data_IF_779847236627
#
_entry.id   IF_779847236627
#
_cell.length_a   1.000
_cell.length_b   1.000
_cell.length_c   1.000
_cell.angle_alpha   90.00
_cell.angle_beta   90.00
_cell.angle_gamma   90.00
#
_symmetry.space_group_name_H-M   'P 1'
#
loop_
_entity.id
_entity.type
_entity.pdbx_description
1 polymer ?
#
# COMPACT_ATOMS: atom_id res chain seq x y z
N UNK A 1 -38.47 -3.71 -39.18
CA UNK A 1 -39.12 -3.90 -37.79
C UNK A 1 -38.52 -2.63 -36.92
N UNK A 2 -39.61 -1.35 -36.22
CA UNK A 2 -39.08 -0.66 -35.68
C UNK A 2 -38.11 -0.89 -34.17
N UNK A 3 -37.32 0.03 -33.99
CA UNK A 3 -36.98 -0.46 -32.81
C UNK A 3 -37.79 -0.19 -31.22
N UNK A 4 -37.62 -0.57 -30.38
CA UNK A 4 -38.55 -0.64 -29.28
C UNK A 4 -37.76 0.70 -28.57
N UNK A 5 -37.87 1.59 -28.35
CA UNK A 5 -37.43 2.99 -27.60
C UNK A 5 -37.70 2.43 -26.01
N UNK A 6 -36.86 2.60 -24.70
CA UNK A 6 -37.19 2.42 -23.62
C UNK A 6 -36.95 3.33 -22.97
N UNK A 7 -37.32 3.39 -21.64
CA UNK A 7 -37.46 4.39 -20.77
C UNK A 7 -35.48 4.72 -20.56
N UNK A 8 -35.08 3.46 -20.28
CA UNK A 8 -33.52 3.35 -20.43
C UNK A 8 -32.78 4.21 -21.35
N UNK A 9 -33.19 4.63 -22.66
CA UNK A 9 -32.60 5.25 -23.38
C UNK A 9 -31.96 6.50 -23.55
N UNK A 10 -32.19 7.22 -22.43
CA UNK A 10 -31.74 8.14 -21.99
C UNK A 10 -30.33 8.46 -22.30
N UNK A 11 -29.48 7.38 -21.88
CA UNK A 11 -28.11 7.51 -21.46
C UNK A 11 -27.74 7.94 -23.71
N UNK A 12 -28.33 7.57 -24.68
CA UNK A 12 -27.72 7.78 -25.73
C UNK A 12 -28.13 9.24 -26.77
N UNK A 13 -28.60 9.91 -25.96
CA UNK A 13 -28.82 11.36 -26.08
C UNK A 13 -28.11 12.01 -25.19
N UNK A 14 -27.29 12.09 -24.33
CA UNK A 14 -26.07 12.99 -23.54
C UNK A 14 -24.87 12.93 -23.88
N UNK A 15 -25.11 14.40 -23.75
CA UNK A 15 -24.11 15.00 -24.87
C UNK A 15 -22.65 14.96 -24.18
N UNK A 16 -21.52 15.24 -24.31
CA UNK A 16 -20.17 15.17 -23.37
C UNK A 16 -20.45 16.53 -22.50
N UNK A 17 -20.84 17.39 -22.94
CA UNK A 17 -21.54 18.25 -21.96
C UNK A 17 -22.43 18.17 -21.29
N UNK A 18 -23.45 17.37 -21.13
CA UNK A 18 -24.31 17.00 -20.25
C UNK A 18 -23.80 16.36 -18.82
N UNK A 19 -22.72 15.00 -19.69
CA UNK A 19 -22.06 15.04 -18.89
C UNK A 19 -21.18 15.69 -18.02
N UNK A 20 -20.13 16.45 -18.34
CA UNK A 20 -19.68 17.33 -17.44
C UNK A 20 -20.21 18.20 -16.60
N UNK A 21 -21.77 18.95 -16.77
CA UNK A 21 -22.27 19.42 -15.94
C UNK A 21 -23.43 18.13 -15.05
N UNK A 22 -23.41 17.27 -14.89
CA UNK A 22 -24.12 16.18 -14.06
C UNK A 22 -23.03 16.17 -12.98
N UNK A 23 -21.40 15.82 -13.79
CA UNK A 23 -20.38 15.78 -13.01
C UNK A 23 -20.11 16.92 -11.72
N UNK A 24 -20.30 17.93 -12.82
CA UNK A 24 -19.88 19.15 -11.84
C UNK A 24 -21.29 19.31 -10.68
N UNK A 25 -22.22 19.13 -11.19
CA UNK A 25 -23.36 18.90 -9.57
C UNK A 25 -23.16 17.76 -8.77
N UNK A 26 -22.98 16.93 -9.28
CA UNK A 26 -21.79 16.03 -8.25
C UNK A 26 -21.13 16.42 -7.02
N UNK A 27 -19.84 16.94 -7.84
CA UNK A 27 -18.63 17.67 -6.88
C UNK A 27 -19.24 18.70 -6.49
N UNK A 28 -20.16 19.89 -6.46
CA UNK A 28 -20.82 20.57 -5.72
C UNK A 28 -21.56 19.70 -4.76
N UNK A 29 -22.64 18.65 -4.85
CA UNK A 29 -22.91 17.98 -3.85
C UNK A 29 -22.17 17.33 -2.91
N UNK A 30 -20.83 16.70 -3.76
CA UNK A 30 -20.31 16.42 -2.38
C UNK A 30 -19.26 17.31 -1.56
N UNK A 31 -19.00 18.31 -2.43
CA UNK A 31 -18.76 19.27 -1.73
C UNK A 31 -18.66 19.97 -0.76
N UNK A 32 -20.74 20.28 -0.66
CA UNK A 32 -21.54 20.82 0.66
C UNK A 32 -21.67 19.69 1.66
N UNK A 33 -21.94 17.97 1.21
CA UNK A 33 -22.04 17.49 2.03
C UNK A 33 -20.61 16.49 2.84
N UNK A 34 -19.25 17.58 2.37
CA UNK A 34 -17.97 16.61 2.90
C UNK A 34 -17.43 15.44 2.46
N UNK A 35 -18.23 14.82 1.50
CA UNK A 35 -18.70 13.32 1.45
C UNK A 35 -16.61 12.79 0.82
N UNK A 36 -16.49 12.15 1.31
CA UNK A 36 -15.07 11.04 0.69
C UNK A 36 -15.15 10.79 -0.65
N UNK A 37 -14.55 11.21 -1.82
CA UNK A 37 -13.93 10.85 -2.66
C UNK A 37 -13.26 10.31 -3.16
N UNK A 38 -13.05 9.64 -4.24
CA UNK A 38 -11.63 9.01 -4.45
C UNK A 38 -11.38 8.61 -5.57
N UNK A 39 -10.00 9.17 -6.27
CA UNK A 39 -9.19 9.30 -7.53
C UNK A 39 -7.81 8.63 -7.56
N UNK A 40 -7.69 8.97 -8.73
CA UNK A 40 -5.62 8.37 -8.85
C UNK A 40 -5.00 9.14 -9.45
N UNK A 41 -3.88 9.46 -8.13
CA UNK A 41 -2.84 10.17 -7.77
C UNK A 41 -2.11 10.19 -9.74
N UNK A 42 -2.23 11.52 -10.36
CA UNK A 42 -2.19 11.06 -12.11
C UNK A 42 -0.19 11.99 -11.80
N UNK A 43 0.30 12.51 -10.72
CA UNK A 43 1.35 13.29 -10.98
C UNK A 43 1.85 14.42 -9.79
N UNK A 44 2.69 15.38 -9.83
CA UNK A 44 3.35 16.10 -8.79
C UNK A 44 3.87 17.48 -9.65
N UNK A 45 2.85 19.06 -9.53
CA UNK A 45 3.61 19.90 -10.36
C UNK A 45 4.21 20.77 -9.56
N UNK A 46 4.96 21.71 -9.96
CA UNK A 46 5.43 22.70 -9.70
C UNK A 46 4.58 24.08 -9.72
N UNK A 47 4.47 24.89 -8.92
CA UNK A 47 3.57 25.93 -9.03
C UNK A 47 4.04 27.38 -8.40
N UNK A 48 4.00 28.33 -8.82
CA UNK A 48 4.24 29.44 -8.07
C UNK A 48 4.09 29.93 -6.43
N UNK A 49 2.99 29.15 -6.01
CA UNK A 49 2.40 28.64 -4.85
C UNK A 49 2.87 27.63 -4.30
N UNK A 50 3.47 26.56 -4.83
CA UNK A 50 4.84 25.19 -3.95
C UNK A 50 3.80 24.39 -5.22
N UNK A 51 4.08 23.08 -4.71
CA UNK A 51 4.08 21.83 -5.11
C UNK A 51 2.39 21.34 -5.09
N UNK A 52 1.93 20.45 -5.97
CA UNK A 52 0.33 19.78 -5.95
C UNK A 52 0.71 18.86 -6.35
N UNK A 53 -0.60 18.02 -6.12
CA UNK A 53 -0.40 16.53 -6.55
C UNK A 53 -1.56 17.24 -7.50
N UNK A 54 -1.69 16.30 -8.52
CA UNK A 54 -3.10 16.39 -9.34
C UNK A 54 -3.62 14.98 -9.61
N UNK A 55 -5.09 14.64 -9.42
CA UNK A 55 -5.79 13.59 -9.18
C UNK A 55 -6.74 13.68 -10.17
N UNK A 56 -7.14 12.68 -10.86
CA UNK A 56 -8.51 12.68 -11.53
C UNK A 56 -9.51 11.78 -10.96
N UNK A 57 -10.79 12.64 -10.94
CA UNK A 57 -12.37 12.00 -10.61
C UNK A 57 -12.69 11.91 -11.39
N UNK A 58 -13.08 10.67 -12.40
CA UNK A 58 -14.08 10.60 -13.48
C UNK A 58 -14.19 11.51 -14.35
N UNK A 59 -12.63 11.66 -14.83
CA UNK A 59 -12.39 13.00 -15.88
C UNK A 59 -11.86 14.02 -15.22
N UNK A 60 -12.47 14.41 -14.55
CA UNK A 60 -12.09 15.93 -13.51
C UNK A 60 -10.92 16.27 -13.32
N UNK A 61 -9.94 17.08 -13.58
CA UNK A 61 -8.55 17.34 -12.87
C UNK A 61 -8.57 17.83 -11.73
N UNK A 62 -8.28 17.74 -10.52
CA UNK A 62 -8.05 18.04 -9.27
C UNK A 62 -7.23 18.69 -8.60
N UNK A 63 -6.68 19.36 -7.54
CA UNK A 63 -5.65 19.47 -7.26
C UNK A 63 -5.42 19.87 -5.66
N UNK A 64 -4.21 18.69 -5.05
CA UNK A 64 -3.97 18.98 -4.35
C UNK A 64 -2.90 19.55 -3.21
N UNK A 65 -2.89 20.70 -2.87
CA UNK A 65 -1.20 21.27 -2.59
C UNK A 65 -0.91 19.94 -1.23
N UNK A 66 -0.17 20.01 -1.57
CA UNK A 66 1.20 19.12 -0.47
C UNK A 66 1.22 19.36 0.76
N UNK A 67 0.93 20.39 1.35
CA UNK A 67 0.28 20.69 2.70
C UNK A 67 -1.03 19.85 2.73
N UNK A 68 -1.84 19.35 2.22
CA UNK A 68 -3.31 18.49 2.48
C UNK A 68 -3.13 17.21 1.90
N UNK A 69 -1.57 16.88 1.75
CA UNK A 69 -1.66 15.46 1.42
C UNK A 69 -1.50 14.67 2.29
N UNK A 70 -1.14 15.20 3.84
CA UNK A 70 -0.72 14.71 5.20
C UNK A 70 0.65 13.63 4.51
N UNK A 71 1.56 14.24 5.03
CA UNK A 71 2.92 13.18 3.84
C UNK A 71 3.46 13.14 5.62
N UNK A 72 3.86 11.94 5.89
CA UNK A 72 4.41 11.73 7.46
C UNK A 72 5.51 11.89 7.24
N UNK A 73 6.46 12.74 7.04
CA UNK A 73 7.51 13.46 7.45
C UNK A 73 8.36 13.75 8.53
N UNK A 74 9.44 12.88 9.27
CA UNK A 74 10.42 13.17 10.55
C UNK A 74 10.58 14.68 10.75
N UNK A 75 10.33 15.72 11.69
CA UNK A 75 10.65 16.87 11.11
C UNK A 75 12.62 17.30 12.05
N UNK A 76 13.20 16.15 11.34
CA UNK A 76 14.83 16.26 11.70
C UNK A 76 15.86 17.11 10.39
N UNK A 77 15.05 17.64 9.30
CA UNK A 77 15.55 17.98 8.00
C UNK A 77 15.18 19.21 7.88
N UNK A 78 16.24 20.13 7.26
CA UNK A 78 16.01 21.50 7.14
C UNK A 78 14.59 21.63 6.18
N UNK A 79 14.24 22.71 6.14
CA UNK A 79 13.19 23.22 4.73
C UNK A 79 13.14 22.85 3.82
N UNK A 80 14.24 22.93 2.67
CA UNK A 80 14.72 22.57 1.22
C UNK A 80 14.51 21.28 1.04
N UNK A 81 15.95 20.36 2.37
CA UNK A 81 15.01 18.85 2.18
C UNK A 81 13.91 18.39 2.51
N UNK A 82 12.82 19.29 3.01
CA UNK A 82 11.47 18.67 3.42
C UNK A 82 10.82 18.53 2.21
N UNK A 83 10.79 19.62 1.50
CA UNK A 83 10.61 19.81 0.03
C UNK A 83 10.89 18.90 -0.55
N UNK A 84 11.68 18.36 -1.06
CA UNK A 84 12.42 17.70 -1.88
C UNK A 84 12.04 16.04 -1.45
N UNK A 85 12.01 15.39 -0.14
CA UNK A 85 11.32 14.68 0.32
C UNK A 85 10.09 14.31 0.05
N UNK A 86 9.07 15.72 0.23
CA UNK A 86 7.21 15.51 -0.08
C UNK A 86 7.30 14.66 -1.67
N UNK A 87 8.01 15.49 -2.61
CA UNK A 87 7.60 15.51 -4.03
C UNK A 87 8.65 13.79 -4.59
N UNK A 88 9.43 13.62 -3.25
CA UNK A 88 9.66 12.45 -3.69
C UNK A 88 8.56 10.95 -3.72
N UNK A 89 8.16 11.19 -2.12
CA UNK A 89 6.72 10.62 -1.82
C UNK A 89 5.68 10.18 -2.34
N UNK A 90 5.30 12.13 -2.87
CA UNK A 90 3.87 12.07 -3.80
C UNK A 90 4.50 11.11 -5.04
N UNK A 91 5.72 11.07 -5.89
CA UNK A 91 6.18 10.65 -6.54
C UNK A 91 5.92 9.33 -6.52
N UNK A 92 6.36 8.60 -5.71
CA UNK A 92 6.44 7.29 -5.50
C UNK A 92 4.69 6.31 -5.28
N UNK A 93 3.91 7.70 -4.88
CA UNK A 93 2.73 7.22 -4.78
C UNK A 93 1.86 7.57 -6.15
N UNK A 94 1.90 7.74 -7.20
CA UNK A 94 1.85 8.19 -8.09
C UNK A 94 0.99 6.88 -9.37
N UNK A 95 0.13 6.53 -9.76
CA UNK A 95 -0.83 5.63 -10.17
C UNK A 95 -1.56 5.22 -8.38
N UNK A 96 -1.45 5.72 -7.75
CA UNK A 96 -2.54 5.04 -6.47
C UNK A 96 -3.66 5.88 -6.28
N UNK A 97 -4.67 4.84 -6.00
CA UNK A 97 -6.17 5.78 -5.51
C UNK A 97 -6.00 6.27 -4.28
N UNK A 98 -6.27 7.52 -4.36
CA UNK A 98 -6.51 7.88 -2.73
C UNK A 98 -7.69 9.05 -2.67
N UNK A 99 -8.32 9.29 -1.35
CA UNK A 99 -9.31 9.44 -0.96
C UNK A 99 -9.01 10.94 -0.58
N UNK A 100 -9.75 11.72 -0.75
CA UNK A 100 -9.81 13.33 -0.74
C UNK A 100 -11.23 14.12 -0.27
N UNK A 101 -11.88 14.65 0.29
CA UNK A 101 -12.49 15.93 0.60
C UNK A 101 -12.46 17.14 -0.30
N UNK A 102 -13.54 17.63 -0.82
CA UNK A 102 -13.38 18.81 -1.51
C UNK A 102 -13.39 19.91 -0.59
N UNK A 103 -12.23 21.07 -1.04
CA UNK A 103 -11.97 21.88 -0.07
C UNK A 103 -12.60 23.60 -0.71
N UNK A 104 -12.25 23.47 -2.10
CA UNK A 104 -13.05 24.87 -2.71
C UNK A 104 -13.52 24.44 -4.37
N UNK A 105 -14.15 24.95 -4.58
CA UNK A 105 -14.82 24.82 -6.03
C UNK A 105 -14.57 26.32 -6.53
N UNK A 106 -14.24 26.59 -7.93
CA UNK A 106 -14.61 27.69 -8.51
C UNK A 106 -14.99 27.29 -9.78
N UNK A 107 -16.33 27.77 -10.00
CA UNK A 107 -17.58 27.31 -11.01
C UNK A 107 -17.23 28.01 -12.13
N UNK A 108 -16.42 29.30 -12.46
CA UNK A 108 -16.04 30.17 -13.58
C UNK A 108 -15.03 29.36 -14.00
N UNK A 109 -13.56 29.26 -13.29
CA UNK A 109 -12.59 28.17 -13.57
C UNK A 109 -12.60 26.63 -14.04
N UNK A 110 -13.55 25.98 -13.53
CA UNK A 110 -14.04 24.81 -13.38
C UNK A 110 -13.31 23.54 -13.26
N UNK A 111 -12.38 24.77 -11.39
CA UNK A 111 -11.05 24.41 -11.17
C UNK A 111 -11.41 23.74 -9.35
N UNK A 112 -10.97 22.69 -9.23
CA UNK A 112 -11.16 21.95 -7.88
C UNK A 112 -9.91 21.61 -6.79
N UNK A 113 -10.42 22.55 -5.79
CA UNK A 113 -9.32 22.00 -4.94
C UNK A 113 -9.99 20.73 -3.75
N UNK A 114 -9.02 20.01 -3.41
CA UNK A 114 -8.80 19.15 -2.61
C UNK A 114 -7.90 18.30 -1.31
N UNK A 115 -8.46 17.96 -0.02
CA UNK A 115 -7.52 17.82 1.13
C UNK A 115 -7.33 16.12 1.04
N UNK A 116 -6.59 15.32 0.87
CA UNK A 116 -6.29 14.28 1.64
C UNK A 116 -6.19 13.95 2.96
N UNK A 117 -5.51 14.81 3.25
CA UNK A 117 -5.54 15.35 5.01
C UNK A 117 -7.39 15.40 5.76
N UNK A 118 -8.12 15.86 5.22
CA UNK A 118 -9.59 15.38 5.70
C UNK A 118 -10.20 14.60 5.64
N UNK A 119 -9.59 13.65 4.53
CA UNK A 119 -10.12 12.50 4.04
C UNK A 119 -9.39 11.68 5.34
N UNK A 120 -8.21 11.54 5.54
CA UNK A 120 -7.78 10.56 6.35
C UNK A 120 -8.12 10.82 7.85
N UNK A 121 -8.08 12.28 8.34
CA UNK A 121 -8.87 11.70 9.96
C UNK A 121 -10.12 12.04 9.38
N UNK A 122 -11.20 12.15 8.82
CA UNK A 122 -12.56 11.68 8.84
C UNK A 122 -12.93 10.30 9.32
N UNK A 123 -11.73 9.44 8.49
CA UNK A 123 -11.79 7.94 8.02
C UNK A 123 -11.13 7.18 9.94
N UNK A 124 -10.05 8.26 9.96
CA UNK A 124 -9.31 7.86 11.33
C UNK A 124 -10.55 7.82 12.50
N UNK A 125 -11.77 8.85 12.60
CA UNK A 125 -12.67 9.64 13.62
C UNK A 125 -13.40 8.29 13.41
N UNK A 126 -13.86 7.60 12.35
CA UNK A 126 -14.73 6.89 12.09
C UNK A 126 -14.23 5.35 12.39
N UNK A 127 -12.92 4.51 12.12
CA UNK A 127 -12.68 3.77 12.21
C UNK A 127 -11.78 3.37 13.41
N UNK A 128 -11.51 4.16 14.39
CA UNK A 128 -10.31 3.79 15.43
C UNK A 128 -10.98 4.52 16.44
N UNK A 129 -11.50 5.60 16.27
CA UNK A 129 -12.05 5.80 17.52
C UNK A 129 -13.80 5.51 17.85
N UNK A 130 -14.12 5.23 19.14
CA UNK A 130 -15.25 5.01 20.06
C UNK A 130 -16.62 5.83 18.68
N UNK A 131 -17.69 4.88 18.74
CA UNK A 131 -18.27 5.47 18.05
C UNK A 131 -19.86 5.36 19.21
N UNK A 132 -21.59 5.60 18.56
CA UNK A 132 -22.06 5.88 19.74
C UNK A 132 -22.09 4.70 20.33
N UNK A 133 -21.71 3.60 20.19
CA UNK A 133 -22.10 2.24 20.71
C UNK A 133 -20.53 1.71 21.79
N UNK A 134 -19.52 3.10 21.82
CA UNK A 134 -18.44 3.01 22.48
C UNK A 134 -17.15 2.20 22.49
N UNK A 135 -17.26 1.58 20.48
CA UNK A 135 -16.04 0.86 20.30
C UNK A 135 -15.69 1.33 18.60
N UNK A 136 -14.37 1.06 18.39
CA UNK A 136 -13.97 1.07 17.61
C UNK A 136 -14.15 0.04 16.91
N UNK A 137 -14.11 0.47 15.11
CA UNK A 137 -14.16 -0.60 14.42
C UNK A 137 -12.82 -1.39 13.98
N UNK A 138 -11.89 -0.72 14.01
CA UNK A 138 -10.20 -1.24 13.80
C UNK A 138 -9.33 -1.30 15.24
N UNK A 139 -9.28 -2.57 15.72
CA UNK A 139 -9.34 -2.59 17.18
C UNK A 139 -7.76 -4.25 16.31
N UNK A 140 -6.84 -4.12 17.59
CA UNK A 140 -6.17 -5.24 17.64
C UNK A 140 -6.39 -6.70 16.99
N UNK A 141 -5.65 -7.64 16.16
CA UNK A 141 -6.51 -8.93 15.82
C UNK A 141 -7.49 -8.49 14.40
N UNK A 142 -7.81 -7.33 14.26
CA UNK A 142 -8.81 -7.20 12.91
C UNK A 142 -8.35 -7.67 11.71
N UNK A 143 -9.25 -8.05 11.01
CA UNK A 143 -8.55 -8.43 9.43
C UNK A 143 -9.02 -7.22 9.01
N UNK A 144 -8.12 -7.09 8.15
CA UNK A 144 -8.64 -5.71 7.16
C UNK A 144 -8.20 -5.59 5.54
N UNK A 145 -8.45 -4.90 4.26
CA UNK A 145 -8.11 -4.61 3.16
C UNK A 145 -7.88 -3.36 3.18
N UNK A 146 -6.37 -3.42 3.14
CA UNK A 146 -5.39 -2.30 3.02
C UNK A 146 -4.70 -1.49 1.52
N UNK A 147 -4.59 -0.42 1.22
CA UNK A 147 -4.14 -0.05 0.04
C UNK A 147 -2.74 0.21 -0.04
N UNK A 148 -2.08 -0.12 -1.09
CA UNK A 148 -0.26 -0.17 -1.32
C UNK A 148 -0.47 0.92 -1.68
N UNK A 149 -0.14 2.17 -1.15
CA UNK A 149 0.28 3.43 -1.32
C UNK A 149 1.85 3.94 -1.53
N UNK A 150 2.98 2.95 -1.60
CA UNK A 150 3.96 2.70 -1.86
C UNK A 150 5.09 1.49 -1.47
N UNK A 151 5.85 1.12 -2.59
CA UNK A 151 6.55 -0.06 -2.32
C UNK A 151 8.03 0.07 -2.61
N UNK A 152 8.72 -0.31 -1.78
CA UNK A 152 10.41 -0.42 -1.69
C UNK A 152 10.84 -2.13 -1.23
N UNK A 153 12.41 -2.03 -1.71
CA UNK A 153 12.41 -3.28 -2.28
C UNK A 153 12.09 -4.37 -0.74
N UNK A 154 12.43 -3.84 0.59
CA UNK A 154 12.21 -4.72 1.63
C UNK A 154 11.06 -4.29 2.34
N UNK A 155 9.88 -3.36 2.07
CA UNK A 155 9.03 -2.78 2.52
C UNK A 155 7.63 -2.32 1.87
N UNK A 156 6.58 -2.65 2.29
CA UNK A 156 5.15 -2.32 1.74
C UNK A 156 4.68 -0.80 2.46
N UNK A 157 4.10 0.14 2.29
CA UNK A 157 2.96 0.61 3.03
C UNK A 157 1.89 0.64 2.90
N UNK A 158 1.21 0.40 3.59
CA UNK A 158 -0.31 0.73 3.31
C UNK A 158 -0.89 1.36 4.19
N UNK A 159 -2.29 2.02 3.33
CA UNK A 159 -3.27 2.90 4.05
C UNK A 159 -4.02 2.01 4.35
N UNK A 160 -4.48 2.39 5.31
CA UNK A 160 -5.97 1.40 6.36
C UNK A 160 -7.04 2.63 6.87
N UNK A 161 -7.82 2.43 6.39
CA UNK A 161 -8.97 3.47 6.45
C UNK A 161 -8.33 4.61 7.13
N UNK A 162 -7.82 5.48 6.70
CA UNK A 162 -7.10 6.78 7.22
C UNK A 162 -5.64 6.40 7.96
N UNK A 163 -5.17 5.74 8.26
CA UNK A 163 -3.48 5.50 9.27
C UNK A 163 -2.81 4.70 8.31
N UNK A 164 -1.23 5.13 8.04
CA UNK A 164 -0.26 4.21 7.59
C UNK A 164 0.48 3.76 8.36
N UNK A 165 1.03 2.90 7.74
CA UNK A 165 1.93 1.84 8.34
C UNK A 165 2.90 1.27 6.86
N UNK A 166 4.17 0.50 8.02
CA UNK A 166 5.05 -0.20 7.02
C UNK A 166 4.84 -1.08 7.40
N UNK A 167 5.21 -2.21 6.57
CA UNK A 167 4.94 -4.15 6.77
C UNK A 167 6.13 -4.32 6.10
N UNK A 168 7.44 -4.41 6.71
CA UNK A 168 8.60 -4.79 6.67
C UNK A 168 8.59 -6.54 5.71
N UNK A 169 9.13 -6.65 4.77
CA UNK A 169 9.38 -7.90 3.85
C UNK A 169 9.26 -9.18 4.62
N UNK A 170 9.83 -9.42 6.00
CA UNK A 170 9.65 -10.35 6.97
C UNK A 170 7.95 -11.00 7.46
N UNK A 171 7.31 -9.32 7.19
CA UNK A 171 5.47 -9.46 7.63
C UNK A 171 5.12 -9.69 6.64
N UNK A 172 5.87 -9.67 5.64
CA UNK A 172 4.68 -9.38 4.08
C UNK A 172 4.59 -11.15 3.51
N UNK A 173 5.16 -12.12 3.66
CA UNK A 173 5.11 -13.70 3.38
C UNK A 173 5.95 -14.48 4.40
N UNK A 174 5.26 -15.75 4.13
CA UNK A 174 6.27 -16.63 4.85
C UNK A 174 7.30 -17.10 4.27
N UNK A 175 7.53 -16.41 2.67
CA UNK A 175 8.46 -16.98 2.06
C UNK A 175 9.88 -16.12 2.07
N UNK A 176 10.69 -16.11 1.40
CA UNK A 176 11.42 -14.88 1.56
C UNK A 176 11.27 -13.86 0.71
N UNK A 177 11.28 -12.57 0.76
CA UNK A 177 11.04 -12.01 0.05
C UNK A 177 11.86 -10.68 -0.79
N UNK A 178 12.98 -11.18 -1.69
CA UNK A 178 14.24 -10.38 -2.06
C UNK A 178 13.94 -9.07 -2.27
N UNK A 179 12.99 -9.28 -3.36
CA UNK A 179 12.00 -7.76 -3.38
C UNK A 179 10.72 -7.66 -3.79
N UNK A 180 10.49 -6.87 -2.44
CA UNK A 180 8.68 -6.96 -2.53
C UNK A 180 7.66 -5.78 -3.88
N UNK A 181 8.62 -4.97 -4.68
CA UNK A 181 8.36 -4.53 -5.89
C UNK A 181 8.24 -5.76 -7.08
N UNK A 182 8.48 -6.67 -6.78
CA UNK A 182 8.28 -8.01 -7.48
C UNK A 182 6.96 -8.69 -7.33
N UNK A 183 6.40 -8.04 -5.90
CA UNK A 183 4.93 -9.08 -6.18
C UNK A 183 4.08 -8.06 -5.88
N UNK A 184 4.20 -6.57 -5.41
CA UNK A 184 3.35 -5.62 -5.05
C UNK A 184 3.61 -4.46 -5.77
N UNK A 185 2.32 -3.64 -6.33
CA UNK A 185 2.28 -2.56 -7.12
C UNK A 185 1.72 -1.18 -6.14
N UNK A 186 1.65 -0.05 -6.77
CA UNK A 186 1.40 0.66 -5.99
C UNK A 186 -0.13 1.03 -6.59
N UNK A 187 -1.71 1.08 -5.60
CA UNK A 187 -2.51 1.00 -5.76
C UNK A 187 -2.83 -0.24 -5.57
N UNK A 188 -2.21 -1.40 -5.49
CA UNK A 188 -2.81 -2.69 -5.16
C UNK A 188 -4.08 -2.82 -3.58
N UNK A 189 -4.83 -3.61 -3.75
CA UNK A 189 -5.70 -3.67 -2.85
C UNK A 189 -5.41 -5.22 -1.54
N UNK A 190 -4.66 -5.17 -0.64
CA UNK A 190 -4.04 -6.60 0.12
C UNK A 190 -4.71 -6.61 1.63
N UNK A 191 -4.78 -8.12 1.93
CA UNK A 191 -5.00 -8.17 2.92
C UNK A 191 -4.37 -8.03 4.02
N UNK A 192 -4.78 -7.46 5.19
CA UNK A 192 -3.58 -7.60 6.32
C UNK A 192 -4.39 -7.79 8.01
N UNK A 193 -3.93 -8.50 8.72
CA UNK A 193 -4.09 -8.14 10.19
C UNK A 193 -3.37 -7.16 11.17
N UNK A 194 -4.39 -6.11 11.79
CA UNK A 194 -4.08 -5.19 12.30
C UNK A 194 -3.09 -5.88 13.45
N UNK A 195 -1.82 -5.63 13.98
CA UNK A 195 -1.48 -6.65 15.32
C UNK A 195 -1.31 -5.54 16.25
N UNK A 196 -1.19 -3.99 16.33
CA UNK A 196 -1.28 -2.67 17.40
C UNK A 196 -1.91 -1.87 16.83
N UNK A 197 -2.78 -1.18 17.35
CA UNK A 197 -3.43 0.42 17.32
C UNK A 197 -3.15 1.49 18.43
N UNK A 198 -2.23 2.47 18.23
CA UNK A 198 -2.35 3.40 18.97
C UNK A 198 -2.55 4.26 18.78
N UNK A 199 -3.41 5.16 19.44
CA UNK A 199 -4.87 6.22 19.29
C UNK A 199 -4.63 7.34 20.09
N UNK A 200 -4.37 8.46 19.78
CA UNK A 200 -4.62 9.67 20.41
C UNK A 200 -5.93 10.70 20.02
N UNK A 201 -6.74 10.66 21.18
CA UNK A 201 -7.90 11.75 20.43
C UNK A 201 -7.74 13.07 21.00
N UNK A 202 -6.61 13.42 21.35
CA UNK A 202 -6.82 14.96 21.34
C UNK A 202 -6.36 15.53 20.07
N UNK A 203 -5.21 14.91 19.46
CA UNK A 203 -4.56 14.26 18.02
C UNK A 203 -5.20 14.25 16.73
N UNK A 204 -5.89 13.49 16.80
CA UNK A 204 -6.93 12.17 16.26
C UNK A 204 -5.59 11.80 15.12
N UNK A 205 -4.41 11.31 15.98
CA UNK A 205 -3.07 10.66 15.68
C UNK A 205 -3.48 9.29 15.38
N UNK A 206 -3.29 8.16 14.50
CA UNK A 206 -3.34 6.95 14.80
C UNK A 206 -1.91 6.23 14.21
N UNK A 207 -1.77 5.36 14.92
CA UNK A 207 -0.47 4.66 14.05
C UNK A 207 -0.70 2.97 14.77
N UNK A 208 -0.60 2.47 13.46
CA UNK A 208 -0.66 0.73 13.35
C UNK A 208 0.59 0.29 13.02
N UNK A 209 0.29 -1.05 13.18
CA UNK A 209 1.35 -2.07 12.52
C UNK A 209 0.25 -3.17 12.06
N UNK A 210 0.26 -3.89 11.01
CA UNK A 210 0.27 -4.61 10.36
C UNK A 210 0.79 -5.94 9.60
N UNK A 211 0.43 -7.10 9.51
CA UNK A 211 1.14 -8.27 9.15
C UNK A 211 0.08 -9.10 7.96
N UNK A 212 0.71 -9.21 6.75
CA UNK A 212 -0.11 -9.72 5.95
C UNK A 212 0.44 -10.97 5.62
N UNK A 213 1.47 -11.57 5.89
CA UNK A 213 1.26 -12.96 6.16
C UNK A 213 0.71 -13.86 7.25
N UNK A 214 0.27 -13.09 8.36
CA UNK A 214 -0.79 -14.27 9.44
C UNK A 214 -2.16 -14.56 8.36
N UNK A 215 -2.23 -14.12 7.21
CA UNK A 215 -3.74 -14.35 6.41
C UNK A 215 -2.73 -15.83 5.56
N UNK A 216 -1.91 -15.66 5.13
CA UNK A 216 -1.72 -16.86 4.52
C UNK A 216 -1.36 -18.58 5.07
N UNK A 217 -1.74 -18.97 4.35
CA UNK A 217 -1.42 -20.53 4.50
C UNK A 217 -0.23 -20.76 4.62
N UNK A 218 0.89 -21.70 5.83
CA UNK A 218 2.19 -21.36 5.84
C UNK A 218 2.66 -22.88 5.40
N UNK A 219 2.48 -22.95 4.43
CA UNK A 219 2.56 -23.91 3.64
C UNK A 219 4.83 -24.39 3.41
N UNK A 220 5.54 -23.30 3.78
CA UNK A 220 6.93 -23.53 3.95
C UNK A 220 6.74 -24.32 5.14
N UNK A 221 6.20 -24.36 6.36
CA UNK A 221 6.09 -25.04 7.45
C UNK A 221 5.88 -26.75 7.27
N UNK A 222 5.06 -27.19 6.64
CA UNK A 222 4.64 -28.14 6.16
C UNK A 222 5.32 -28.74 5.09
N UNK A 223 6.07 -27.90 4.26
CA UNK A 223 7.33 -28.96 3.65
C UNK A 223 8.35 -28.85 4.35
N UNK A 224 8.56 -27.81 5.10
CA UNK A 224 9.90 -27.91 6.16
C UNK A 224 10.01 -29.48 6.82
N UNK A 225 8.54 -29.79 7.15
CA UNK A 225 7.97 -30.92 7.88
C UNK A 225 9.10 -32.21 6.91
N UNK A 226 8.56 -32.46 5.92
CA UNK A 226 9.06 -33.24 4.92
C UNK A 226 10.67 -33.09 4.25
N UNK A 227 11.48 -32.20 5.06
CA UNK A 227 12.46 -32.29 5.06
C UNK A 227 12.83 -33.13 5.93
N UNK A 228 14.08 -34.09 5.54
CA UNK A 228 14.80 -34.63 6.65
C UNK A 228 16.24 -34.34 6.57
N UNK A 229 16.81 -33.93 7.82
CA UNK A 229 18.69 -33.87 8.26
C UNK A 229 19.24 -34.51 7.88
N UNK A 230 20.35 -34.49 7.25
CA UNK A 230 21.64 -35.08 6.62
C UNK A 230 20.43 -35.68 5.35
N UNK A 231 19.74 -34.66 4.34
CA UNK A 231 18.82 -35.17 3.22
C UNK A 231 19.88 -33.72 2.55
N UNK A 232 20.01 -34.44 1.02
CA UNK A 232 20.31 -33.69 -0.03
C UNK A 232 19.42 -32.98 -0.93
N UNK A 233 18.91 -31.64 -0.92
CA UNK A 233 18.38 -31.01 -1.83
C UNK A 233 18.89 -30.37 -2.85
N UNK A 234 18.15 -30.29 -4.55
CA UNK A 234 18.72 -29.09 -5.15
C UNK A 234 18.09 -27.94 -4.55
N UNK A 235 18.16 -26.66 -5.05
CA UNK A 235 18.09 -25.27 -4.59
C UNK A 235 18.82 -23.85 -5.55
N UNK A 236 17.90 -23.27 -5.60
CA UNK A 236 18.45 -21.81 -6.15
C UNK A 236 18.76 -20.76 -5.10
N UNK A 237 19.71 -20.03 -5.67
CA UNK A 237 20.44 -19.04 -4.66
C UNK A 237 19.59 -18.03 -5.16
N UNK A 238 18.65 -16.73 -3.88
CA UNK A 238 17.91 -16.19 -3.67
C UNK A 238 18.41 -14.97 -3.91
N UNK A 239 19.08 -14.65 -2.78
CA UNK A 239 20.15 -13.71 -1.86
C UNK A 239 21.77 -13.87 -1.28
N UNK A 240 22.27 -13.37 -1.48
CA UNK A 240 23.39 -13.42 -0.49
C UNK A 240 23.42 -12.19 0.20
N UNK A 241 23.21 -12.26 1.79
CA UNK A 241 24.02 -10.91 2.36
C UNK A 241 24.57 -11.29 3.73
N UNK A 242 25.76 -10.23 3.82
CA UNK A 242 26.90 -10.32 5.07
C UNK A 242 27.26 -12.07 4.96
N UNK A 243 27.69 -12.58 4.00
CA UNK A 243 28.25 -13.89 4.10
C UNK A 243 27.29 -15.39 4.28
N UNK A 244 25.80 -14.39 4.25
CA UNK A 244 25.10 -15.65 4.64
C UNK A 244 24.15 -16.11 2.96
N UNK A 245 24.00 -16.97 2.47
CA UNK A 245 23.37 -17.56 1.06
C UNK A 245 22.43 -18.05 1.58
N UNK A 246 21.13 -17.08 1.25
CA UNK A 246 19.45 -17.72 1.21
C UNK A 246 19.09 -18.47 -0.16
N UNK A 247 18.73 -19.73 -0.13
CA UNK A 247 18.48 -20.37 -1.06
C UNK A 247 16.71 -20.93 -1.10
N UNK A 248 16.17 -21.10 -2.31
CA UNK A 248 14.87 -21.97 -2.02
C UNK A 248 15.36 -22.80 -2.71
N UNK A 249 15.09 -24.19 -2.14
CA UNK A 249 14.86 -25.50 -2.29
C UNK A 249 14.31 -26.09 -3.69
N UNK A 250 14.43 -26.90 -4.01
CA UNK A 250 13.34 -27.77 -4.81
C UNK A 250 11.63 -27.76 -4.65
N UNK A 251 11.56 -28.32 -3.43
CA UNK A 251 10.35 -28.64 -2.51
C UNK A 251 10.13 -27.14 -1.99
N UNK A 252 10.04 -26.08 -2.30
CA UNK A 252 9.85 -24.90 -2.05
C UNK A 252 10.11 -24.66 -0.61
N UNK A 253 10.91 -24.90 0.11
CA UNK A 253 11.00 -24.64 1.42
C UNK A 253 12.47 -23.58 1.12
N UNK A 254 12.42 -22.62 2.36
CA UNK A 254 13.95 -21.71 2.52
C UNK A 254 14.82 -22.37 2.96
N UNK A 255 15.90 -22.26 2.74
CA UNK A 255 16.83 -22.55 3.26
C UNK A 255 18.09 -21.43 3.54
N UNK A 256 19.27 -21.49 4.61
CA UNK A 256 20.29 -20.64 4.81
C UNK A 256 21.13 -21.42 4.90
N UNK A 257 22.34 -21.03 4.53
CA UNK A 257 23.83 -21.48 4.70
C UNK A 257 24.84 -20.43 4.86
N UNK A 258 25.77 -20.87 6.18
CA UNK A 258 27.12 -19.97 6.94
C UNK A 258 28.11 -20.49 5.68
N UNK A 259 28.20 -21.34 4.86
CA UNK A 259 29.36 -22.06 4.37
C UNK A 259 29.13 -22.97 3.26
N UNK A 260 30.36 -22.84 2.29
CA UNK A 260 29.58 -23.12 0.75
C UNK A 260 31.52 -24.19 0.61
N UNK A 261 31.03 -25.20 0.65
CA UNK A 261 32.29 -26.56 0.53
C UNK A 261 32.76 -26.31 -0.80
N UNK A 262 32.11 -25.80 -2.01
CA UNK A 262 32.60 -25.38 -3.15
C UNK A 262 33.90 -24.11 -3.38
N UNK A 263 35.09 -24.45 -3.92
CA UNK A 263 35.49 -23.49 -4.00
C UNK A 263 35.20 -21.76 -4.70
N UNK A 264 34.02 -22.41 -5.50
CA UNK A 264 33.24 -20.98 -6.30
C UNK A 264 32.27 -20.40 -5.33
N UNK A 265 32.75 -19.15 -5.30
CA UNK A 265 31.75 -18.27 -4.19
C UNK A 265 30.48 -18.33 -5.20
N UNK A 266 29.00 -19.26 -4.81
CA UNK A 266 27.89 -19.21 -5.97
C UNK A 266 27.72 -17.86 -5.67
N UNK A 267 26.86 -17.42 -7.07
CA UNK A 267 26.19 -16.26 -7.23
C UNK A 267 24.81 -16.43 -6.90
N UNK A 268 24.46 -15.23 -6.81
CA UNK A 268 22.43 -14.76 -7.04
C UNK A 268 21.89 -15.44 -8.15
N UNK A 269 21.02 -16.44 -8.24
CA UNK A 269 20.28 -16.94 -9.21
C UNK A 269 21.36 -18.42 -9.09
N UNK A 270 21.97 -18.87 -8.49
CA UNK A 270 23.02 -20.29 -9.16
C UNK A 270 22.23 -21.39 -8.81
N UNK A 271 22.24 -22.23 -9.15
CA UNK A 271 21.67 -23.66 -8.70
C UNK A 271 22.58 -25.10 -8.13
N UNK A 272 22.12 -25.08 -6.71
CA UNK A 272 23.14 -26.05 -5.87
C UNK A 272 22.68 -26.79 -5.35
N UNK A 273 23.57 -27.83 -4.79
CA UNK A 273 23.49 -28.37 -3.88
C UNK A 273 22.93 -28.50 -2.50
N UNK A 274 22.07 -28.55 -1.68
CA UNK A 274 22.15 -28.32 -0.13
C UNK A 274 21.81 -29.24 0.54
N UNK A 275 22.32 -29.74 1.59
CA UNK A 275 22.26 -30.54 2.66
C UNK A 275 21.93 -29.71 3.94
N UNK A 276 20.77 -30.47 4.39
CA UNK A 276 20.02 -30.22 5.77
C UNK A 276 20.68 -30.30 7.01
N UNK A 277 20.82 -29.76 7.56
CA UNK A 277 21.72 -30.17 8.76
C UNK A 277 20.80 -29.90 10.23
N UNK A 278 20.06 -29.04 9.99
CA UNK A 278 19.13 -28.61 11.07
C UNK A 278 18.14 -27.81 10.67
N UNK A 279 16.55 -28.35 11.05
CA UNK A 279 15.45 -27.61 10.95
C UNK A 279 14.99 -26.81 11.66
N UNK A 280 15.19 -25.55 11.59
CA UNK A 280 14.17 -24.08 12.19
C UNK A 280 12.84 -24.10 12.11
N UNK A 281 12.01 -24.74 13.02
CA UNK A 281 10.74 -24.75 12.76
C UNK A 281 9.79 -23.27 13.45
N UNK A 282 11.12 -22.62 14.13
CA UNK A 282 10.19 -21.43 14.55
C UNK A 282 10.31 -20.57 13.18
N UNK A 283 11.49 -20.02 12.61
CA UNK A 283 11.64 -19.38 11.33
C UNK A 283 11.13 -19.85 10.46
N UNK A 284 10.86 -21.58 10.28
CA UNK A 284 10.43 -21.52 8.80
C UNK A 284 11.33 -22.20 8.26
N UNK A 285 12.66 -22.45 8.19
CA UNK A 285 14.01 -22.48 7.71
C UNK A 285 14.43 -23.47 7.56
N UNK A 286 15.22 -24.24 6.52
CA UNK A 286 16.38 -25.57 6.81
C UNK A 286 17.72 -24.68 6.89
N UNK A 287 18.47 -25.42 7.52
CA UNK A 287 19.98 -24.34 7.70
C UNK A 287 21.09 -26.01 7.69
#
# INVERSE_FOLDING_TARGET
MQQVLTIDANGVYETEEDKAELLWHELQNAYRSKRILSGVLSGVEETSSGSIAVVYYKGQRMIIPVSEMELNLSEQNGYGEMKGRQVRILNNMVGCEIDFILIALDDTARSVVASRRLAMLAKRRKFYFPNENGNAQITEGRVVQARVIAVAEKVVRLEVFGAECAVPARDIAWEWVGDAREKYHVGDRVMAVVTSVESDAETMNVKITADMKRLMKNEVLEKLKECKVQGRYSGRITDIHKGVIFVRLSNGVNAIAHSCNDYRLPGKNDDISFVVNRLDQENGVAV
#
